data_IF_384870210661
#
_entry.id   IF_384870210661
#
_cell.length_a   1.000
_cell.length_b   1.000
_cell.length_c   1.000
_cell.angle_alpha   90.00
_cell.angle_beta   90.00
_cell.angle_gamma   90.00
#
_symmetry.space_group_name_H-M   'P 1'
#
loop_
_entity.id
_entity.type
_entity.pdbx_description
1 polymer ?
#
# COMPACT_ATOMS: atom_id res chain seq x y z
N UNK A 1 -20.11 2.74 36.83
CA UNK A 1 -18.87 1.97 37.04
C UNK A 1 -18.45 0.63 36.30
N UNK A 2 -17.66 0.69 35.56
CA UNK A 2 -16.24 1.31 35.75
C UNK A 2 -15.72 2.84 34.72
N UNK A 3 -14.70 3.11 35.62
CA UNK A 3 -13.78 4.50 34.91
C UNK A 3 -13.00 4.24 33.60
N UNK A 4 -13.34 5.04 33.02
CA UNK A 4 -11.79 5.42 31.94
C UNK A 4 -10.65 5.32 32.88
N UNK A 5 -9.52 4.12 32.55
CA UNK A 5 -8.47 4.28 33.09
C UNK A 5 -7.20 4.01 31.64
N UNK A 6 -6.70 4.83 31.93
CA UNK A 6 -5.02 5.10 31.59
C UNK A 6 -4.41 4.58 30.34
N UNK A 7 -4.00 5.83 29.52
CA UNK A 7 -3.03 5.84 28.78
C UNK A 7 -1.88 4.98 29.13
N UNK A 8 -1.73 3.64 28.55
CA UNK A 8 -0.34 2.92 28.75
C UNK A 8 0.50 2.54 27.78
N UNK A 9 1.31 3.02 28.09
CA UNK A 9 2.53 2.60 27.28
C UNK A 9 3.21 1.12 26.96
N UNK A 10 2.26 0.59 26.08
CA UNK A 10 2.29 -0.61 25.35
C UNK A 10 1.14 -1.42 24.47
N UNK A 11 1.51 -0.85 23.27
CA UNK A 11 0.72 -1.12 22.25
C UNK A 11 1.12 -2.13 21.81
N UNK A 12 0.81 -3.03 21.90
CA UNK A 12 0.38 -4.65 21.26
C UNK A 12 -1.41 -4.22 20.52
N UNK A 13 -0.73 -3.79 20.10
CA UNK A 13 -2.61 -3.94 19.22
C UNK A 13 -2.27 -4.77 18.47
N UNK A 14 -3.74 -5.66 18.93
CA UNK A 14 -4.04 -6.91 18.49
C UNK A 14 -3.83 -7.01 16.85
N UNK A 15 -2.39 -7.64 16.79
CA UNK A 15 -1.66 -7.63 15.43
C UNK A 15 -2.87 -8.87 14.61
N UNK A 16 -4.09 -8.42 13.95
CA UNK A 16 -4.77 -9.34 13.19
C UNK A 16 -4.43 -9.09 11.83
N UNK A 17 -4.38 -10.51 11.38
CA UNK A 17 -3.91 -10.25 9.60
C UNK A 17 -4.48 -9.08 8.90
N UNK A 18 -5.95 -8.41 9.33
CA UNK A 18 -6.53 -7.73 9.03
C UNK A 18 -6.02 -5.89 9.05
N UNK A 19 -5.17 -5.82 10.23
CA UNK A 19 -4.36 -4.76 10.45
C UNK A 19 -3.41 -4.72 9.83
N UNK A 20 -2.63 -5.74 9.53
CA UNK A 20 -1.39 -5.62 8.72
C UNK A 20 -1.31 -5.56 7.35
N UNK A 21 -2.11 -6.19 7.02
CA UNK A 21 -2.19 -5.97 5.42
C UNK A 21 -2.71 -4.22 5.07
N UNK A 22 -4.05 -3.93 6.06
CA UNK A 22 -4.32 -2.39 5.89
C UNK A 22 -2.64 -1.48 6.02
N UNK A 23 -2.12 -1.38 6.84
CA UNK A 23 -1.35 -1.01 7.09
C UNK A 23 -0.27 -1.02 6.51
N UNK A 24 0.10 -2.59 5.58
CA UNK A 24 1.07 -2.08 4.38
C UNK A 24 0.35 -1.78 3.12
N UNK A 25 -1.12 -1.79 3.02
CA UNK A 25 -1.60 -1.14 1.91
C UNK A 25 -1.77 0.72 2.00
N UNK A 26 -1.80 1.19 3.17
CA UNK A 26 -1.35 2.90 3.62
C UNK A 26 -0.14 3.13 3.11
N UNK A 27 0.90 2.68 3.14
CA UNK A 27 2.21 2.31 2.46
C UNK A 27 2.63 2.43 0.94
N UNK A 28 1.68 1.33 0.44
CA UNK A 28 1.78 1.53 -0.84
C UNK A 28 1.12 2.40 -1.19
N UNK A 29 -0.13 2.65 -1.01
CA UNK A 29 -0.81 4.30 -1.55
C UNK A 29 -0.11 5.32 -1.05
N UNK A 30 0.50 5.63 -0.42
CA UNK A 30 1.67 6.88 0.33
C UNK A 30 2.87 7.02 -0.68
N UNK A 31 3.63 5.76 -0.82
CA UNK A 31 4.46 5.82 -1.71
C UNK A 31 4.19 5.89 -2.87
N UNK A 32 3.75 4.76 -3.89
CA UNK A 32 3.41 5.18 -4.98
C UNK A 32 2.71 6.24 -5.70
N UNK A 33 2.15 7.17 -4.97
CA UNK A 33 1.82 8.64 -5.34
C UNK A 33 3.12 9.27 -5.58
N UNK A 34 4.14 8.79 -5.00
CA UNK A 34 5.25 9.72 -5.57
C UNK A 34 6.11 9.09 -6.46
N UNK A 35 6.90 10.38 -7.60
CA UNK A 35 7.47 10.02 -8.66
C UNK A 35 8.68 9.93 -8.46
N UNK A 36 8.99 8.04 -8.52
CA UNK A 36 10.74 7.53 -8.58
C UNK A 36 11.27 8.68 -9.53
N UNK A 37 12.84 8.35 -9.60
CA UNK A 37 13.44 8.78 -10.61
C UNK A 37 13.78 7.96 -11.50
N UNK A 38 14.37 6.72 -10.91
CA UNK A 38 14.61 5.37 -11.72
C UNK A 38 13.32 4.42 -11.36
N UNK A 39 12.80 3.64 -12.28
CA UNK A 39 11.94 2.61 -12.32
C UNK A 39 12.53 1.49 -11.22
N UNK A 40 13.96 1.27 -11.87
CA UNK A 40 14.61 -0.01 -10.75
C UNK A 40 14.84 -0.01 -9.76
N UNK A 41 14.45 1.24 -9.02
CA UNK A 41 15.40 1.58 -7.53
C UNK A 41 13.83 2.07 -6.85
N UNK A 42 12.47 1.44 -7.65
CA UNK A 42 11.43 1.94 -6.87
C UNK A 42 10.82 0.73 -5.91
N UNK A 43 11.32 -0.50 -5.88
CA UNK A 43 10.95 -1.91 -4.71
C UNK A 43 12.22 -1.20 -3.48
N UNK A 44 13.74 -0.75 -4.17
CA UNK A 44 14.71 -0.41 -3.17
C UNK A 44 14.57 0.72 -2.53
N UNK A 45 13.72 1.95 -2.83
CA UNK A 45 13.24 3.11 -2.33
C UNK A 45 11.96 2.85 -0.99
N UNK A 46 11.42 1.79 -1.23
CA UNK A 46 10.43 1.16 -0.08
C UNK A 46 10.57 -0.03 0.55
N UNK A 47 11.97 -0.15 0.60
CA UNK A 47 12.60 -1.68 1.64
C UNK A 47 12.53 -0.77 2.88
N UNK A 48 12.58 0.37 3.27
CA UNK A 48 12.81 0.98 4.77
C UNK A 48 11.40 1.13 5.39
N UNK A 49 10.40 1.02 4.58
CA UNK A 49 9.08 0.55 4.88
C UNK A 49 8.49 -0.68 4.82
N UNK A 50 9.11 -1.65 4.43
CA UNK A 50 9.06 -3.06 4.53
C UNK A 50 9.69 -3.43 5.69
N UNK A 51 10.89 -3.29 6.17
CA UNK A 51 11.47 -3.32 7.21
C UNK A 51 10.73 -3.19 9.04
N UNK A 52 10.08 -2.00 8.32
CA UNK A 52 9.07 -2.01 9.95
C UNK A 52 7.76 -3.03 9.95
N UNK A 53 7.54 -3.77 8.60
CA UNK A 53 6.82 -5.01 8.71
C UNK A 53 7.52 -6.25 8.48
N UNK A 54 8.51 -6.27 9.06
CA UNK A 54 9.25 -7.58 9.02
C UNK A 54 8.59 -8.73 10.14
N UNK A 55 8.68 -8.09 10.77
CA UNK A 55 7.73 -8.81 12.18
C UNK A 55 6.48 -9.10 12.00
N UNK A 56 5.93 -8.46 11.50
CA UNK A 56 4.51 -9.05 10.91
C UNK A 56 4.03 -9.83 9.40
N UNK A 57 5.34 -10.03 8.66
CA UNK A 57 5.45 -11.23 7.44
C UNK A 57 6.62 -12.12 7.94
N UNK A 58 6.72 -12.76 8.88
CA UNK A 58 8.19 -13.93 8.44
C UNK A 58 8.67 -14.12 7.47
N UNK A 59 7.76 -14.48 6.26
CA UNK A 59 8.05 -15.07 5.28
C UNK A 59 8.48 -13.87 4.16
N UNK A 60 8.52 -12.62 4.87
CA UNK A 60 8.75 -11.76 4.39
C UNK A 60 7.73 -11.84 2.56
N UNK A 61 8.81 -10.50 1.37
CA UNK A 61 8.22 -9.94 0.63
C UNK A 61 8.39 -10.72 -0.85
N UNK A 62 7.63 -11.26 -1.73
CA UNK A 62 8.18 -10.76 -3.29
C UNK A 62 7.86 -10.22 -4.13
N UNK A 63 8.88 -9.22 -4.34
CA UNK A 63 8.91 -8.29 -5.21
C UNK A 63 7.78 -7.28 -4.96
N UNK A 64 7.91 -7.13 -3.93
CA UNK A 64 6.93 -5.88 -3.10
C UNK A 64 5.96 -6.61 -2.20
N UNK A 65 5.08 -7.06 -2.60
CA UNK A 65 3.98 -7.63 -1.53
C UNK A 65 4.40 -8.96 -0.84
N UNK A 66 3.71 -8.89 0.28
CA UNK A 66 3.74 -9.93 1.66
C UNK A 66 3.92 -11.28 1.09
N UNK A 67 4.45 -12.21 1.25
CA UNK A 67 4.31 -13.75 1.05
C UNK A 67 2.69 -14.17 1.63
N UNK A 68 2.30 -13.48 2.75
CA UNK A 68 1.47 -14.83 3.64
C UNK A 68 -0.07 -14.51 2.73
N UNK A 69 0.17 -12.82 2.94
CA UNK A 69 -1.13 -12.12 2.38
C UNK A 69 -1.29 -11.78 0.79
N UNK A 70 -0.53 -12.85 -0.08
CA UNK A 70 -0.12 -12.37 -1.69
C UNK A 70 -1.87 -12.24 -2.47
N UNK A 71 -2.35 -13.12 -2.12
CA UNK A 71 -3.34 -12.93 -2.32
C UNK A 71 -4.57 -11.65 -2.05
N UNK A 72 -4.89 -11.27 -1.00
CA UNK A 72 -5.44 -10.10 -0.97
C UNK A 72 -4.38 -8.78 -1.27
N UNK A 73 -2.99 -9.09 -0.99
CA UNK A 73 -2.43 -8.11 -1.57
C UNK A 73 -2.69 -7.51 -3.29
N UNK A 74 -3.00 -8.34 -3.77
CA UNK A 74 -3.37 -8.20 -5.34
C UNK A 74 -4.39 -7.88 -5.83
N UNK A 75 -4.95 -7.44 -4.98
CA UNK A 75 -6.12 -6.56 -4.99
C UNK A 75 -6.14 -5.04 -4.99
N UNK A 76 -5.35 -4.78 -5.57
CA UNK A 76 -4.87 -3.33 -5.94
C UNK A 76 -5.10 -3.01 -6.94
N UNK A 77 -5.55 -1.33 -6.98
CA UNK A 77 -5.54 -0.98 -8.77
C UNK A 77 -5.24 0.49 -8.43
N UNK A 78 -5.13 0.64 -9.62
CA UNK A 78 -4.55 2.08 -10.51
C UNK A 78 -5.99 3.07 -9.94
N UNK A 79 -5.48 4.25 -9.16
CA UNK A 79 -5.86 5.60 -9.34
C UNK A 79 -6.32 6.51 -10.11
N UNK A 80 -5.72 6.53 -11.58
CA UNK A 80 -5.97 6.90 -12.54
C UNK A 80 -5.25 6.29 -14.31
N UNK A 81 -4.87 7.40 -15.20
CA UNK A 81 -3.77 6.63 -16.07
C UNK A 81 -2.65 5.82 -15.32
N UNK A 82 -1.94 4.77 -16.12
CA UNK A 82 -1.19 4.41 -15.04
C UNK A 82 -0.13 4.00 -16.49
N UNK A 83 1.33 4.19 -16.49
CA UNK A 83 2.13 3.66 -17.47
C UNK A 83 2.96 2.39 -16.51
N UNK A 84 3.08 1.42 -18.02
CA UNK A 84 4.28 0.20 -17.47
C UNK A 84 5.27 0.24 -17.08
N UNK A 85 5.79 -0.17 -16.15
CA UNK A 85 7.35 -0.62 -15.85
C UNK A 85 7.97 -1.45 -16.08
N UNK A 86 8.30 -2.46 -16.66
CA UNK A 86 8.69 -3.64 -17.57
C UNK A 86 9.64 -4.40 -16.57
N UNK A 87 10.23 -3.42 -15.89
CA UNK A 87 11.64 -3.93 -14.70
C UNK A 87 10.66 -4.86 -13.71
N UNK A 88 9.41 -4.93 -13.51
CA UNK A 88 8.22 -5.69 -12.36
C UNK A 88 7.37 -6.19 -12.95
N UNK A 89 7.44 -7.62 -12.58
CA UNK A 89 5.71 -8.39 -12.79
C UNK A 89 4.73 -7.73 -12.85
N UNK A 90 4.13 -7.98 -13.99
CA UNK A 90 2.78 -7.32 -14.08
C UNK A 90 1.87 -7.61 -13.24
N UNK A 91 1.72 -8.38 -12.31
CA UNK A 91 1.19 -8.14 -11.40
C UNK A 91 1.03 -7.67 -9.54
N UNK A 92 2.68 -6.75 -9.85
CA UNK A 92 3.05 -6.13 -8.47
C UNK A 92 2.64 -4.35 -9.09
N UNK A 93 2.23 -3.53 -8.12
CA UNK A 93 2.11 -2.63 -7.96
C UNK A 93 3.14 -1.67 -8.62
N UNK A 94 4.44 -2.12 -8.18
CA UNK A 94 5.32 -1.42 -8.70
C UNK A 94 5.94 -1.48 -9.81
N UNK A 95 5.25 -1.97 -10.00
CA UNK A 95 5.00 -2.14 -12.09
C UNK A 95 4.25 -1.19 -13.08
N UNK A 96 3.65 -0.10 -12.10
CA UNK A 96 2.87 0.81 -12.79
C UNK A 96 3.56 2.03 -11.99
N UNK A 97 3.20 3.01 -13.09
CA UNK A 97 3.88 4.51 -12.51
C UNK A 97 2.29 5.18 -12.46
N UNK A 98 2.29 6.13 -11.19
CA UNK A 98 1.59 6.61 -10.39
C UNK A 98 0.79 6.13 -9.50
N UNK A 99 -0.16 6.64 -8.57
CA UNK A 99 -0.70 6.45 -7.42
C UNK A 99 -1.50 5.58 -7.48
N UNK A 100 -1.78 4.01 -6.40
CA UNK A 100 -2.23 3.24 -6.55
C UNK A 100 -2.99 3.29 -5.08
N UNK A 101 -4.40 2.38 -5.47
CA UNK A 101 -4.96 2.29 -4.26
C UNK A 101 -5.46 1.15 -3.88
N UNK A 102 -4.71 0.18 -2.30
CA UNK A 102 -5.44 -1.17 -1.95
C UNK A 102 -6.10 -0.66 -0.62
N UNK A 103 -7.01 -1.61 -1.06
CA UNK A 103 -7.74 -1.86 0.24
C UNK A 103 -9.33 -1.40 -0.11
N UNK A 104 -10.37 -0.98 0.45
CA UNK A 104 -11.61 -0.26 -0.25
C UNK A 104 -11.84 0.37 -1.07
N UNK A 105 -12.15 0.68 -2.39
CA UNK A 105 -12.15 1.38 -3.48
C UNK A 105 -13.11 2.64 -2.52
N UNK A 106 -12.80 4.28 -2.33
CA UNK A 106 -13.20 5.17 -1.52
C UNK A 106 -15.21 5.19 -2.06
N UNK A 107 -16.10 5.36 -1.56
CA UNK A 107 -17.12 5.89 -1.40
C UNK A 107 -17.31 6.89 -2.44
N UNK A 108 -17.37 6.19 -3.86
CA UNK A 108 -17.63 7.53 -4.82
C UNK A 108 -16.52 8.70 -5.12
N UNK A 109 -15.62 8.82 -6.66
CA UNK A 109 -15.41 9.72 -6.17
C UNK A 109 -15.61 11.04 -6.48
N UNK A 110 -15.04 11.89 -5.58
CA UNK A 110 -15.54 13.02 -5.58
C UNK A 110 -15.22 13.67 -7.48
N UNK A 111 -16.37 13.68 -7.80
CA UNK A 111 -16.75 14.41 -9.30
C UNK A 111 -15.62 15.31 -9.36
N UNK A 112 -14.16 15.83 -9.70
CA UNK A 112 -14.15 16.99 -10.48
C UNK A 112 -14.85 16.80 -11.82
N UNK A 113 -15.14 18.85 -11.24
CA UNK A 113 -15.39 19.42 -12.47
C UNK A 113 -14.79 19.40 -13.94
N UNK A 114 -14.97 18.61 -15.01
CA UNK A 114 -14.76 18.74 -16.00
C UNK A 114 -15.25 19.62 -16.70
N UNK A 115 -14.46 21.09 -16.14
CA UNK A 115 -14.81 21.96 -17.40
C UNK A 115 -14.28 21.75 -19.11
N UNK A 116 -15.23 20.53 -19.79
CA UNK A 116 -14.89 20.82 -21.17
C UNK A 116 -15.51 21.87 -22.02
N UNK A 117 -14.91 22.80 -21.72
CA UNK A 117 -15.20 24.39 -22.80
C UNK A 117 -14.93 23.75 -24.33
N UNK A 118 -15.79 23.04 -25.03
CA UNK A 118 -15.67 22.95 -26.97
C UNK A 118 -16.81 23.63 -27.04
#
# INVERSE_FOLDING_TARGET
MMKQGGSGCFRHTVDTSEDRLNNYGRGVNLFSSRKVKFAEDCLKAFTGMLQTFENMYPRGFIEGPPIEDLDWSLLWHSRGPSLRRREFPSWCWAAWEGAVWYGQHPKKPRRFPINLDI
#
